data_IF_815534185531
#
_entry.id   IF_815534185531
#
_cell.length_a   1.000
_cell.length_b   1.000
_cell.length_c   1.000
_cell.angle_alpha   90.00
_cell.angle_beta   90.00
_cell.angle_gamma   90.00
#
_symmetry.space_group_name_H-M   'P 1'
#
loop_
_entity.id
_entity.type
_entity.pdbx_description
1 polymer ?
#
# COMPACT_ATOMS: atom_id res chain seq x y z
N UNK A 1 18.17 -7.64 -16.73
CA UNK A 1 17.87 -9.13 -16.22
C UNK A 1 16.52 -8.81 -14.98
N UNK A 2 14.99 -8.70 -15.64
CA UNK A 2 14.42 -9.04 -14.45
C UNK A 2 13.24 -9.61 -14.38
N UNK A 3 12.82 -10.72 -13.71
CA UNK A 3 12.52 -11.47 -14.00
C UNK A 3 11.67 -11.98 -12.71
N UNK A 4 11.25 -11.65 -11.95
CA UNK A 4 10.83 -12.39 -10.87
C UNK A 4 9.44 -11.66 -10.38
N UNK A 5 8.16 -11.18 -11.12
CA UNK A 5 6.98 -10.54 -11.22
C UNK A 5 6.13 -10.53 -12.08
N UNK A 6 5.86 -11.86 -12.24
CA UNK A 6 4.83 -12.76 -12.99
C UNK A 6 4.68 -13.98 -12.48
N UNK A 7 4.37 -13.77 -10.89
CA UNK A 7 3.72 -14.97 -10.16
C UNK A 7 1.99 -14.24 -9.86
N UNK A 8 1.36 -14.63 -10.29
CA UNK A 8 0.13 -14.10 -9.67
C UNK A 8 -0.31 -14.75 -8.65
N UNK A 9 0.57 -14.29 -7.20
CA UNK A 9 -0.13 -14.71 -6.20
C UNK A 9 -1.06 -13.71 -5.55
N UNK A 10 -1.93 -13.33 -6.82
CA UNK A 10 -3.26 -13.81 -6.04
C UNK A 10 -3.09 -15.29 -5.03
N UNK A 11 -2.62 -15.72 -4.04
CA UNK A 11 -2.73 -16.55 -3.05
C UNK A 11 -4.32 -16.54 -3.27
N UNK A 12 -4.83 -17.84 -3.93
CA UNK A 12 -6.41 -18.05 -4.08
C UNK A 12 -6.63 -18.32 -2.39
N UNK A 13 -6.86 -17.21 -1.86
CA UNK A 13 -7.68 -17.16 -1.02
C UNK A 13 -9.15 -18.19 -0.67
N UNK A 14 -9.89 -18.43 -1.95
CA UNK A 14 -11.07 -19.19 -2.06
C UNK A 14 -10.56 -20.50 -1.70
N UNK A 15 -9.25 -20.92 -1.87
CA UNK A 15 -8.80 -22.79 -2.00
C UNK A 15 -8.93 -22.55 -0.14
N UNK A 16 -9.11 -21.91 0.81
CA UNK A 16 -8.74 -22.26 1.95
C UNK A 16 -9.91 -22.28 2.67
N UNK A 17 -10.33 -23.48 2.68
CA UNK A 17 -11.89 -23.60 3.53
C UNK A 17 -12.33 -22.50 4.42
N UNK A 18 -11.44 -22.08 5.76
CA UNK A 18 -11.34 -20.68 6.62
C UNK A 18 -11.72 -19.98 5.66
N UNK A 19 -11.71 -19.55 4.73
CA UNK A 19 -12.17 -18.40 3.93
C UNK A 19 -13.17 -18.45 3.26
N UNK A 20 -13.42 -19.44 2.64
CA UNK A 20 -15.24 -19.46 1.99
C UNK A 20 -16.09 -18.57 2.39
N UNK A 21 -16.20 -18.57 3.23
CA UNK A 21 -17.51 -17.47 4.25
C UNK A 21 -17.07 -16.15 3.85
N UNK A 22 -15.79 -16.06 3.81
CA UNK A 22 -15.64 -14.57 3.35
C UNK A 22 -15.56 -14.10 2.15
N UNK A 23 -15.61 -14.48 1.49
CA UNK A 23 -15.62 -14.19 -0.29
C UNK A 23 -17.18 -13.47 -0.82
N UNK A 24 -17.78 -13.76 0.34
CA UNK A 24 -19.13 -13.04 0.31
C UNK A 24 -18.78 -11.38 1.42
N UNK A 25 -17.19 -10.85 0.90
CA UNK A 25 -16.86 -9.29 1.74
C UNK A 25 -17.94 -8.51 1.52
N UNK A 26 -18.88 -7.97 3.09
CA UNK A 26 -19.98 -6.85 2.17
C UNK A 26 -19.53 -5.17 1.91
N UNK A 27 -18.32 -5.35 1.82
CA UNK A 27 -17.29 -4.20 1.37
C UNK A 27 -16.71 -4.19 0.20
N UNK A 28 -17.05 -3.08 -0.84
CA UNK A 28 -16.67 -2.97 -1.57
C UNK A 28 -14.86 -2.90 -1.27
N UNK A 29 -14.24 -3.28 -1.77
CA UNK A 29 -12.63 -3.59 -1.87
C UNK A 29 -11.57 -3.30 -2.74
N UNK A 30 -11.02 -1.80 -2.81
CA UNK A 30 -10.55 -1.58 -3.94
C UNK A 30 -9.03 -2.28 -3.82
N UNK A 31 -8.11 -3.08 -5.48
CA UNK A 31 -6.87 -2.85 -5.41
C UNK A 31 -6.27 -1.81 -5.88
N UNK A 32 -5.03 -1.07 -5.47
CA UNK A 32 -4.73 0.14 -6.38
C UNK A 32 -3.22 -0.49 -6.57
N UNK A 33 -2.95 -0.68 -7.71
CA UNK A 33 -1.96 -1.24 -8.40
C UNK A 33 -1.10 0.18 -8.84
N UNK A 34 0.32 -0.03 -8.98
CA UNK A 34 1.53 1.31 -9.49
C UNK A 34 1.94 2.30 -8.46
N UNK A 35 1.36 2.02 -6.94
CA UNK A 35 1.48 2.37 -5.92
C UNK A 35 3.21 2.39 -5.87
N UNK A 36 3.84 3.49 -5.75
CA UNK A 36 5.31 3.72 -5.42
C UNK A 36 5.98 2.57 -4.28
N UNK A 37 6.54 1.64 -4.04
CA UNK A 37 6.84 1.20 -2.60
C UNK A 37 7.88 2.06 -1.76
N UNK A 38 7.81 1.75 -0.80
CA UNK A 38 9.01 1.79 0.13
C UNK A 38 10.59 1.50 -0.81
N UNK A 39 11.42 2.00 -0.26
CA UNK A 39 13.04 1.82 -0.36
C UNK A 39 13.19 0.61 0.64
N UNK A 40 13.83 -0.31 0.08
CA UNK A 40 14.33 -1.30 1.12
C UNK A 40 15.45 -0.77 1.88
N UNK A 41 15.27 -1.16 3.05
CA UNK A 41 16.09 -0.70 4.18
C UNK A 41 15.42 0.80 4.84
N UNK A 42 14.23 1.45 4.42
CA UNK A 42 13.36 2.19 4.85
C UNK A 42 13.26 1.68 6.56
N UNK A 43 12.86 2.63 7.23
CA UNK A 43 12.36 2.29 8.64
C UNK A 43 11.21 3.38 8.73
N UNK A 44 10.89 4.06 7.74
CA UNK A 44 9.61 4.80 7.83
C UNK A 44 8.54 4.63 7.45
N UNK A 45 7.97 2.97 7.68
CA UNK A 45 7.29 2.06 7.27
C UNK A 45 5.52 2.69 8.28
N UNK A 46 5.76 3.17 9.20
CA UNK A 46 4.58 4.25 9.46
C UNK A 46 4.05 5.71 9.22
N UNK A 47 4.92 6.24 8.84
CA UNK A 47 5.18 7.63 7.84
C UNK A 47 4.52 7.10 6.63
N UNK A 48 5.00 6.14 5.79
CA UNK A 48 4.49 5.46 4.77
C UNK A 48 2.90 5.41 4.38
N UNK A 49 2.41 4.77 5.50
CA UNK A 49 1.20 4.36 5.56
C UNK A 49 0.02 5.56 5.99
N UNK A 50 0.96 6.65 6.77
CA UNK A 50 0.17 7.24 7.39
C UNK A 50 -0.27 8.26 6.32
N UNK A 51 0.91 8.78 5.37
CA UNK A 51 0.62 9.34 4.21
C UNK A 51 -0.17 9.13 3.74
N UNK A 52 -0.40 7.69 2.71
CA UNK A 52 -1.17 7.44 1.79
C UNK A 52 -2.51 7.14 2.67
N UNK A 53 -2.93 6.99 3.96
CA UNK A 53 -4.01 6.93 4.79
C UNK A 53 -4.62 8.72 4.22
N UNK A 54 -4.04 9.63 4.91
CA UNK A 54 -4.24 10.59 4.94
C UNK A 54 -4.67 11.35 3.10
N UNK A 55 -3.92 10.86 2.43
CA UNK A 55 -3.65 11.33 0.93
C UNK A 55 -5.04 11.24 0.65
N UNK A 56 -5.37 9.20 0.17
CA UNK A 56 -6.50 8.89 0.28
C UNK A 56 -8.08 8.88 0.60
N UNK A 57 -7.63 10.19 2.31
CA UNK A 57 -8.82 10.48 3.24
C UNK A 57 -9.22 11.83 2.21
N UNK A 58 -8.29 12.66 1.44
CA UNK A 58 -8.07 13.79 1.15
C UNK A 58 -9.22 13.65 -0.12
N UNK A 59 -9.20 12.21 -1.14
CA UNK A 59 -9.90 12.01 -2.20
C UNK A 59 -9.00 12.48 -3.45
N UNK A 60 -7.68 12.50 -2.81
CA UNK A 60 -6.59 12.90 -3.97
C UNK A 60 -6.03 11.03 -4.91
N UNK A 61 -5.70 11.13 -5.66
CA UNK A 61 -5.09 10.02 -6.74
C UNK A 61 -4.00 9.83 -6.56
N UNK A 62 -3.81 8.34 -5.94
CA UNK A 62 -2.43 7.94 -5.46
C UNK A 62 -1.67 8.06 -6.30
N UNK A 63 -0.10 8.99 -5.52
CA UNK A 63 0.66 9.17 -6.43
C UNK A 63 1.82 8.07 -7.21
N UNK A 64 1.97 7.87 -8.26
CA UNK A 64 2.91 6.50 -9.01
C UNK A 64 4.18 7.18 -8.72
N UNK A 65 4.82 8.09 -8.66
CA UNK A 65 6.21 8.36 -7.74
C UNK A 65 6.34 8.11 -6.81
N UNK A 66 7.93 7.48 -6.48
CA UNK A 66 8.22 7.16 -5.11
C UNK A 66 8.14 8.51 -3.83
N UNK A 67 7.76 7.79 -2.80
CA UNK A 67 7.52 8.90 -1.67
C UNK A 67 8.82 9.55 -1.31
N UNK A 68 9.37 10.18 -0.82
CA UNK A 68 10.52 10.78 -0.81
C UNK A 68 10.11 10.64 1.20
N UNK A 69 10.55 9.54 1.69
CA UNK A 69 10.36 9.68 3.77
C UNK A 69 11.59 11.05 3.92
N UNK A 70 12.56 11.06 3.26
CA UNK A 70 13.24 12.49 3.78
C UNK A 70 12.33 13.75 4.06
N UNK A 71 11.32 13.72 3.31
CA UNK A 71 10.23 15.12 2.89
C UNK A 71 9.27 14.73 4.04
N UNK A 72 8.82 13.59 4.08
CA UNK A 72 8.24 13.23 4.92
C UNK A 72 8.05 13.37 6.59
N UNK A 73 9.25 12.73 6.64
CA UNK A 73 10.15 13.18 8.10
C UNK A 73 9.92 14.42 8.56
N UNK A 74 10.62 15.49 7.17
CA UNK A 74 10.59 17.05 7.80
C UNK A 74 9.72 17.30 7.77
N UNK A 75 8.27 16.87 7.59
CA UNK A 75 6.62 17.52 7.24
C UNK A 75 6.15 17.49 8.63
N UNK A 76 6.26 16.26 9.32
CA UNK A 76 5.87 15.36 10.14
C UNK A 76 6.28 15.81 11.55
N UNK A 77 8.01 15.85 11.51
CA UNK A 77 8.79 16.78 12.39
C UNK A 77 8.61 18.47 12.98
N UNK A 78 7.73 19.01 11.68
CA UNK A 78 7.32 20.22 12.25
C UNK A 78 5.70 20.62 12.34
N UNK A 79 5.31 19.56 12.46
CA UNK A 79 3.91 19.57 12.92
C UNK A 79 3.93 18.93 14.62
N UNK A 80 5.21 18.67 15.04
CA UNK A 80 5.01 18.18 16.51
C UNK A 80 5.79 19.66 17.22
#
# INVERSE_FOLDING_TARGET
MSGLLDQKLCTDWLTIEAYRDKVGNPFDVQYVEGIAQQTIGSLDRGLFVAFYAKYLSDGLQVPNDGLDAGLLRKRYAALL
#
